data_IF_505303218771
#
_entry.id   IF_505303218771
#
_cell.length_a   1.000
_cell.length_b   1.000
_cell.length_c   1.000
_cell.angle_alpha   90.00
_cell.angle_beta   90.00
_cell.angle_gamma   90.00
#
_symmetry.space_group_name_H-M   'P 1'
#
loop_
_entity.id
_entity.type
_entity.pdbx_description
1 polymer ?
#
# COMPACT_ATOMS: atom_id res chain seq x y z
N UNK A 1 -15.73 -9.24 -4.10
CA UNK A 1 -14.36 -9.00 -4.70
C UNK A 1 -14.37 -8.18 -6.09
N UNK A 2 -14.10 -6.83 -5.82
CA UNK A 2 -13.84 -5.94 -6.97
C UNK A 2 -12.42 -5.55 -7.08
N UNK A 3 -11.95 -5.24 -8.04
CA UNK A 3 -10.33 -4.79 -8.49
C UNK A 3 -10.33 -3.21 -8.21
N UNK A 4 -9.48 -3.04 -7.20
CA UNK A 4 -8.67 -1.44 -6.83
C UNK A 4 -7.82 -1.22 -7.34
N UNK A 5 -7.52 0.24 -7.67
CA UNK A 5 -6.34 0.89 -7.98
C UNK A 5 -4.84 -0.05 -7.73
N UNK A 6 -4.02 0.15 -8.69
CA UNK A 6 -2.98 -0.80 -8.86
C UNK A 6 -2.06 0.22 -8.04
N UNK A 7 -1.52 -0.64 -6.93
CA UNK A 7 -0.09 -0.32 -6.69
C UNK A 7 0.76 0.49 -6.68
N UNK A 8 1.12 2.30 -6.64
CA UNK A 8 2.32 2.58 -7.06
C UNK A 8 3.70 2.00 -7.31
N UNK A 9 3.94 1.10 -6.35
CA UNK A 9 5.09 0.78 -6.42
C UNK A 9 5.31 -0.81 -6.00
N UNK A 10 5.47 -1.90 -7.16
CA UNK A 10 5.23 -3.06 -7.17
C UNK A 10 5.98 -4.03 -5.80
N UNK A 11 5.38 -4.64 -4.96
CA UNK A 11 6.07 -4.69 -3.97
C UNK A 11 5.50 -6.58 -3.22
N UNK A 12 6.57 -7.23 -3.30
CA UNK A 12 5.70 -8.41 -2.53
C UNK A 12 6.30 -8.56 -0.89
N UNK A 13 5.62 -9.13 -0.11
CA UNK A 13 6.43 -9.71 1.30
C UNK A 13 6.56 -8.12 2.17
N UNK A 14 5.32 -7.08 1.91
CA UNK A 14 4.99 -6.32 2.79
C UNK A 14 4.14 -6.35 3.97
N UNK A 15 3.72 -5.60 4.58
CA UNK A 15 3.18 -5.37 5.85
C UNK A 15 2.10 -4.45 5.62
N UNK A 16 0.80 -4.88 5.62
CA UNK A 16 -0.75 -3.75 5.51
C UNK A 16 -1.18 -3.89 7.30
N UNK A 17 -1.39 -2.42 7.82
CA UNK A 17 -2.10 -2.32 8.61
C UNK A 17 -3.14 -1.25 8.44
N UNK A 18 -4.44 -1.32 9.12
CA UNK A 18 -5.54 -0.96 8.78
C UNK A 18 -5.68 0.43 9.81
N UNK A 19 -5.41 2.07 9.50
CA UNK A 19 -5.47 2.80 10.50
C UNK A 19 -7.13 2.99 10.89
N UNK A 20 -6.98 4.13 12.31
CA UNK A 20 -8.03 4.29 13.04
C UNK A 20 -9.06 5.24 11.85
N UNK A 21 -8.57 5.81 10.77
CA UNK A 21 -9.64 6.68 9.56
C UNK A 21 -9.64 5.69 8.98
N UNK A 22 -9.71 4.04 8.62
CA UNK A 22 -9.95 3.10 7.91
C UNK A 22 -9.34 3.33 6.76
N UNK A 23 -7.98 3.52 6.33
CA UNK A 23 -7.28 3.26 5.27
C UNK A 23 -6.23 2.41 5.59
N UNK A 24 -5.69 2.15 4.71
CA UNK A 24 -4.64 1.02 5.00
C UNK A 24 -3.48 1.41 4.54
N UNK A 25 -2.54 1.21 5.24
CA UNK A 25 -0.86 1.39 5.48
C UNK A 25 -0.35 0.67 5.24
N UNK A 26 0.16 0.71 3.67
CA UNK A 26 1.40 -0.68 3.47
C UNK A 26 2.61 -0.49 3.65
N UNK A 27 3.47 -0.77 4.08
CA UNK A 27 5.43 -0.39 4.48
C UNK A 27 5.87 -1.42 3.85
N UNK A 28 7.08 -1.23 3.46
CA UNK A 28 8.28 -1.88 3.08
C UNK A 28 8.01 -3.47 1.91
N UNK A 29 8.32 -4.52 2.46
CA UNK A 29 8.49 -5.59 1.57
C UNK A 29 9.70 -5.23 0.46
N UNK A 30 9.56 -6.12 -0.80
CA UNK A 30 10.75 -6.27 -1.93
C UNK A 30 10.06 -6.31 -3.37
N UNK A 31 11.03 -6.10 -4.00
CA UNK A 31 10.78 -6.75 -5.09
C UNK A 31 11.87 -7.07 -6.16
N UNK A 32 12.82 -6.29 -6.81
CA UNK A 32 14.14 -6.53 -7.24
C UNK A 32 15.29 -6.43 -5.68
N UNK A 33 14.88 -5.03 -5.03
CA UNK A 33 15.97 -5.03 -3.92
C UNK A 33 14.60 -4.65 -2.78
N UNK A 34 14.89 -4.73 -1.25
CA UNK A 34 14.50 -4.16 -0.42
C UNK A 34 13.64 -2.63 -0.75
N UNK A 35 12.34 -2.46 -0.03
CA UNK A 35 12.22 -0.80 -0.20
C UNK A 35 12.00 -0.35 0.90
N UNK A 36 12.50 0.93 0.96
CA UNK A 36 12.15 1.78 1.97
C UNK A 36 10.98 2.61 2.07
N UNK A 37 9.89 2.69 1.00
CA UNK A 37 9.20 3.38 0.58
C UNK A 37 7.81 2.32 1.50
N UNK A 38 6.73 3.33 1.99
CA UNK A 38 5.16 2.81 2.49
C UNK A 38 3.92 3.84 1.00
N UNK A 39 3.20 3.02 1.13
CA UNK A 39 2.15 3.52 0.41
C UNK A 39 0.49 3.35 1.43
N UNK A 40 -0.51 4.60 1.11
CA UNK A 40 -1.83 4.53 2.11
C UNK A 40 -2.55 4.26 1.24
N UNK A 41 -3.45 3.07 0.94
CA UNK A 41 -4.50 3.00 0.15
C UNK A 41 -5.78 3.59 0.76
N UNK A 42 -6.63 4.15 0.20
CA UNK A 42 -8.05 4.50 0.72
C UNK A 42 -9.24 4.08 0.00
N UNK A 43 -9.74 3.13 0.83
CA UNK A 43 -10.95 2.55 0.40
C UNK A 43 -12.16 3.14 -0.11
N UNK A 44 -12.17 4.69 0.34
CA UNK A 44 -13.53 4.98 -0.47
C UNK A 44 -13.26 5.22 -1.82
N UNK A 45 -12.01 5.49 -2.77
CA UNK A 45 -11.54 6.13 -3.65
C UNK A 45 -11.01 4.96 -4.40
N UNK A 46 -10.56 3.98 -3.82
CA UNK A 46 -9.71 2.82 -4.02
C UNK A 46 -8.43 2.99 -4.44
N UNK A 47 -8.04 3.84 -4.37
CA UNK A 47 -6.93 5.10 -4.49
C UNK A 47 -5.50 4.38 -3.70
N UNK A 48 -4.17 4.76 -4.42
CA UNK A 48 -2.90 4.70 -3.75
C UNK A 48 -2.42 5.43 -3.86
N UNK A 49 -1.74 6.14 -2.95
CA UNK A 49 -0.96 7.33 -2.30
C UNK A 49 0.64 7.03 -1.66
N UNK A 50 1.75 7.48 -2.28
CA UNK A 50 3.05 7.30 -1.80
C UNK A 50 2.86 8.18 -0.34
N UNK A 51 3.75 7.47 0.64
CA UNK A 51 3.78 8.19 1.94
C UNK A 51 4.84 7.25 2.79
N UNK A 52 6.25 8.35 3.21
CA UNK A 52 6.80 7.61 3.36
C UNK A 52 8.39 6.99 2.75
#
# INVERSE_FOLDING_TARGET
>A
WSITGSMITVRTDHTASILTNGNVLVAGGGHRTHLSSAELYDPSTGTWTNTG
#
